data_IF_295409207708
#
_entry.id   IF_295409207708
#
_cell.length_a   1.000
_cell.length_b   1.000
_cell.length_c   1.000
_cell.angle_alpha   90.00
_cell.angle_beta   90.00
_cell.angle_gamma   90.00
#
_symmetry.space_group_name_H-M   'P 1'
#
loop_
_entity.id
_entity.type
_entity.pdbx_description
1 polymer ?
#
# COMPACT_ATOMS: atom_id res chain seq x y z
N UNK A 1 -20.06 -10.51 9.44
CA UNK A 1 -19.99 -11.78 9.42
C UNK A 1 -18.54 -12.21 9.93
N UNK A 2 -18.06 -13.08 11.32
CA UNK A 2 -16.48 -13.27 11.35
C UNK A 2 -15.58 -14.11 10.71
N UNK A 3 -16.61 -14.85 9.99
CA UNK A 3 -15.64 -15.29 8.36
C UNK A 3 -15.45 -14.23 7.75
N UNK A 4 -16.48 -13.37 7.45
CA UNK A 4 -16.23 -12.10 5.98
C UNK A 4 -15.19 -11.45 6.76
N UNK A 5 -14.87 -11.14 8.39
CA UNK A 5 -14.18 -10.28 8.58
C UNK A 5 -12.72 -10.96 8.72
N UNK A 6 -12.60 -12.19 8.85
CA UNK A 6 -10.87 -12.52 8.76
C UNK A 6 -10.96 -12.58 7.37
N UNK A 7 -11.51 -12.92 6.56
CA UNK A 7 -11.30 -12.54 5.21
C UNK A 7 -10.89 -11.62 4.71
N UNK A 8 -11.52 -10.39 5.41
CA UNK A 8 -11.05 -9.04 4.69
C UNK A 8 -9.45 -8.44 5.27
N UNK A 9 -9.24 -8.98 6.85
CA UNK A 9 -8.18 -8.71 7.39
C UNK A 9 -6.84 -9.49 6.47
N UNK A 10 -7.18 -10.59 6.22
CA UNK A 10 -5.75 -11.23 5.31
C UNK A 10 -5.98 -11.27 4.21
N UNK A 11 -6.81 -10.26 3.22
CA UNK A 11 -6.53 -9.74 1.91
C UNK A 11 -5.96 -8.34 2.44
N UNK A 12 -6.20 -7.42 3.47
CA UNK A 12 -5.53 -6.13 3.36
C UNK A 12 -3.70 -6.38 3.80
N UNK A 13 -3.75 -7.50 4.63
CA UNK A 13 -2.61 -8.18 5.25
C UNK A 13 -1.51 -8.46 4.26
N UNK A 14 -2.16 -9.39 3.43
CA UNK A 14 -1.24 -9.78 2.34
C UNK A 14 -1.16 -8.75 1.08
N UNK A 15 -2.18 -7.65 0.79
CA UNK A 15 -1.34 -6.92 -0.03
C UNK A 15 -0.64 -5.76 -0.07
N UNK A 16 -0.60 -5.38 1.70
CA UNK A 16 0.23 -4.46 2.66
C UNK A 16 1.72 -5.30 2.43
N UNK A 17 1.87 -6.49 2.65
CA UNK A 17 3.14 -7.11 2.79
C UNK A 17 4.01 -7.02 0.97
N UNK A 18 2.18 -7.27 -0.04
CA UNK A 18 2.98 -7.58 -1.47
C UNK A 18 3.66 -6.20 -2.10
N UNK A 19 2.84 -5.15 -1.58
CA UNK A 19 2.85 -3.73 -1.76
C UNK A 19 4.81 -3.32 -1.61
N UNK A 20 5.02 -3.67 -0.08
CA UNK A 20 6.23 -3.26 0.49
C UNK A 20 7.48 -4.52 -0.04
N UNK A 21 6.84 -5.22 -0.12
CA UNK A 21 8.23 -6.17 -0.60
C UNK A 21 8.25 -5.50 -2.26
N UNK A 22 7.60 -5.62 -2.98
CA UNK A 22 7.65 -4.55 -4.37
C UNK A 22 8.51 -3.33 -4.41
N UNK A 23 8.37 -2.53 -3.32
CA UNK A 23 8.84 -1.26 -2.80
C UNK A 23 10.32 -1.41 -2.64
N UNK A 24 10.35 -1.67 -1.63
CA UNK A 24 12.37 -2.53 -1.02
C UNK A 24 12.55 -2.91 -2.38
N UNK A 25 11.99 -3.94 -3.71
CA UNK A 25 13.07 -4.72 -4.05
C UNK A 25 13.27 -3.21 -5.49
N UNK A 26 12.34 -2.49 -5.80
CA UNK A 26 12.02 -1.54 -6.49
C UNK A 26 13.08 -0.47 -6.26
N UNK A 27 12.95 -0.51 -4.66
CA UNK A 27 14.27 0.91 -4.55
C UNK A 27 15.44 0.83 -3.87
N UNK A 28 15.58 -0.71 -3.69
CA UNK A 28 16.91 -1.30 -2.96
C UNK A 28 17.02 -0.74 -1.23
N UNK A 29 16.09 -0.31 -0.96
CA UNK A 29 16.30 -0.30 0.44
C UNK A 29 16.19 -1.32 1.77
N UNK A 30 16.89 -0.63 1.92
CA UNK A 30 17.19 -1.75 3.65
C UNK A 30 16.35 -1.48 4.52
N UNK A 31 15.65 -2.68 5.49
CA UNK A 31 14.68 -2.65 6.31
C UNK A 31 14.40 -1.41 6.89
N UNK A 32 15.61 -0.68 7.62
CA UNK A 32 15.32 0.90 8.62
C UNK A 32 15.10 1.74 7.78
N UNK A 33 15.06 1.70 6.34
CA UNK A 33 14.84 2.93 5.56
C UNK A 33 13.21 2.35 4.88
N UNK A 34 13.05 1.20 5.37
CA UNK A 34 11.33 1.41 4.34
C UNK A 34 10.36 1.39 5.68
N UNK A 35 9.61 2.62 5.29
CA UNK A 35 8.79 3.58 5.91
C UNK A 35 7.94 4.79 5.02
N UNK A 36 7.10 4.95 4.91
CA UNK A 36 6.38 6.08 4.03
C UNK A 36 7.19 7.45 3.46
N UNK A 37 7.96 8.07 4.21
CA UNK A 37 8.60 9.03 4.54
C UNK A 37 9.67 8.93 3.10
N UNK A 38 10.42 7.88 3.66
CA UNK A 38 11.73 7.51 2.87
C UNK A 38 11.14 6.88 1.18
N UNK A 39 10.45 6.13 1.25
CA UNK A 39 9.97 5.96 0.30
C UNK A 39 9.32 6.92 -0.79
N UNK A 40 8.49 7.70 -0.44
CA UNK A 40 8.07 8.83 -1.25
C UNK A 40 8.80 9.96 -1.51
N UNK A 41 10.21 9.64 -0.63
CA UNK A 41 11.06 10.99 -1.17
C UNK A 41 12.29 10.63 -2.37
N UNK A 42 12.19 8.71 -2.19
CA UNK A 42 12.95 7.70 -3.14
C UNK A 42 12.16 8.10 -4.47
N UNK A 43 10.99 7.87 -4.31
CA UNK A 43 10.06 7.85 -5.52
C UNK A 43 10.07 8.99 -6.33
N UNK A 44 9.88 10.42 -5.51
CA UNK A 44 9.98 12.10 -6.02
C UNK A 44 11.68 11.95 -6.98
N UNK A 45 12.39 11.64 -6.21
CA UNK A 45 13.90 11.18 -6.92
C UNK A 45 13.92 10.30 -8.43
N UNK A 46 12.78 9.47 -8.12
CA UNK A 46 12.77 8.42 -9.21
C UNK A 46 11.66 9.26 -10.74
N UNK A 47 11.19 10.40 -10.26
CA UNK A 47 10.25 10.68 -11.20
C UNK A 47 8.82 10.98 -11.03
N UNK A 48 8.51 10.12 -9.70
CA UNK A 48 7.00 10.11 -9.52
C UNK A 48 6.77 11.76 -8.82
N UNK A 49 5.33 11.60 -9.59
CA UNK A 49 4.54 13.12 -8.99
C UNK A 49 3.57 13.08 -7.77
N UNK A 50 2.94 13.92 -7.68
CA UNK A 50 2.57 14.38 -6.20
C UNK A 50 1.53 13.46 -6.53
N UNK A 51 0.42 13.22 -7.44
CA UNK A 51 -0.54 12.25 -7.33
C UNK A 51 -0.33 10.83 -7.26
N UNK A 52 0.93 10.34 -7.71
CA UNK A 52 1.15 8.76 -7.78
C UNK A 52 1.26 8.82 -6.40
N UNK A 53 2.38 9.55 -5.97
CA UNK A 53 2.73 9.35 -4.24
C UNK A 53 1.53 9.53 -3.14
N UNK A 54 0.46 10.46 -3.52
CA UNK A 54 -0.80 10.22 -2.86
C UNK A 54 -1.64 9.33 -3.09
N UNK A 55 -1.73 8.76 -4.59
CA UNK A 55 -2.47 7.42 -4.44
C UNK A 55 -1.66 5.93 -3.57
N UNK A 56 -0.54 6.03 -3.76
CA UNK A 56 0.31 5.14 -2.83
C UNK A 56 0.30 5.13 -1.65
N UNK A 57 0.18 6.53 -0.63
CA UNK A 57 0.23 6.74 0.62
C UNK A 57 -1.40 5.98 1.37
N UNK A 58 -2.42 6.46 0.04
CA UNK A 58 -3.80 6.18 0.32
C UNK A 58 -4.01 4.66 0.35
N UNK A 59 -3.39 4.26 -0.86
CA UNK A 59 -3.45 2.54 -0.50
C UNK A 59 -2.58 2.14 0.48
N UNK A 60 -1.37 2.14 1.04
CA UNK A 60 -1.15 1.74 2.27
C UNK A 60 -2.02 2.17 3.52
N UNK A 61 -2.29 3.40 3.95
CA UNK A 61 -2.52 3.81 4.52
C UNK A 61 -3.69 3.17 4.99
N UNK A 62 -5.03 3.10 3.66
CA UNK A 62 -6.17 2.01 3.89
C UNK A 62 -5.66 0.37 4.55
N UNK A 63 -4.89 -0.09 4.30
CA UNK A 63 -4.26 -1.26 4.60
C UNK A 63 -3.64 -1.23 6.12
N UNK A 64 -2.98 -0.21 6.49
CA UNK A 64 -2.48 -0.14 7.64
C UNK A 64 -3.81 -0.12 8.71
N UNK A 65 -4.59 1.04 8.84
CA UNK A 65 -6.27 1.07 9.42
C UNK A 65 -6.70 -0.27 9.32
N UNK A 66 -6.72 -1.06 8.27
CA UNK A 66 -7.56 -2.40 8.31
C UNK A 66 -7.21 -3.12 9.26
N UNK A 67 -5.86 -3.16 9.07
CA UNK A 67 -4.63 -3.97 10.38
C UNK A 67 -4.42 -4.23 11.16
N UNK A 68 -4.41 -2.55 11.85
CA UNK A 68 -4.10 -1.77 13.14
C UNK A 68 -5.28 -1.47 13.91
N UNK A 69 -6.16 -0.70 13.18
CA UNK A 69 -7.49 0.20 14.22
C UNK A 69 -8.22 -0.86 14.75
N UNK A 70 -8.85 -1.67 15.04
CA UNK A 70 -9.59 -2.67 15.65
C UNK A 70 -11.06 -2.59 14.96
N UNK A 71 -11.29 -0.99 15.80
CA UNK A 71 -12.91 -0.31 15.06
C UNK A 71 -13.18 0.37 14.23
N UNK A 72 -11.87 0.38 12.73
CA UNK A 72 -12.09 0.95 11.81
C UNK A 72 -12.41 -0.06 10.47
N UNK A 73 -13.71 0.60 10.44
CA UNK A 73 -15.06 -0.15 9.19
C UNK A 73 -14.57 0.79 8.06
N UNK A 74 -13.77 0.25 7.09
CA UNK A 74 -13.55 0.75 5.57
C UNK A 74 -14.39 0.79 5.06
N UNK A 75 -14.55 2.25 4.14
CA UNK A 75 -16.27 2.73 3.24
C UNK A 75 -15.12 2.63 1.94
N UNK A 76 -14.21 1.94 2.00
CA UNK A 76 -13.32 1.48 0.70
C UNK A 76 -13.94 0.06 0.58
N UNK A 77 -14.41 -0.52 -0.89
CA UNK A 77 -15.06 -1.63 -1.11
C UNK A 77 -13.49 -2.48 -1.39
N UNK A 78 -12.98 -3.81 -0.62
CA UNK A 78 -11.91 -4.31 -0.91
C UNK A 78 -11.26 -4.64 -2.50
N UNK A 79 -12.75 -4.53 -3.27
CA UNK A 79 -12.03 -4.47 -4.71
C UNK A 79 -11.52 -3.12 -5.47
N UNK A 80 -12.10 -2.07 -4.48
CA UNK A 80 -11.79 -0.39 -4.96
C UNK A 80 -10.56 -0.74 -4.88
N UNK A 81 -10.07 -1.04 -3.72
CA UNK A 81 -8.86 -0.99 -2.94
C UNK A 81 -7.77 -1.93 -3.56
N UNK A 82 -7.94 -3.18 -4.22
CA UNK A 82 -7.26 -3.77 -5.20
C UNK A 82 -6.91 -3.13 -6.75
N UNK A 83 -7.99 -2.75 -7.34
CA UNK A 83 -7.93 -1.84 -8.38
C UNK A 83 -6.74 -0.60 -8.08
N UNK A 84 -6.88 0.30 -7.01
CA UNK A 84 -6.10 1.24 -6.57
C UNK A 84 -4.63 0.64 -6.27
N UNK A 85 -4.80 -0.18 -6.07
CA UNK A 85 -3.23 -1.28 -5.82
C UNK A 85 -2.52 -1.34 -6.93
N UNK A 86 -3.45 -2.12 -7.86
CA UNK A 86 -3.22 -2.64 -9.28
C UNK A 86 -2.45 -1.48 -9.88
N UNK A 87 -3.07 -0.19 -10.00
CA UNK A 87 -2.72 1.66 -10.16
C UNK A 87 -1.01 1.18 -9.92
N UNK A 88 -1.39 1.79 -8.83
CA UNK A 88 0.04 1.93 -8.35
C UNK A 88 1.34 0.66 -8.38
N UNK A 89 0.74 -0.54 -8.39
CA UNK A 89 1.67 -1.62 -8.85
C UNK A 89 2.81 -1.04 -10.71
N UNK A 90 1.42 -1.19 -11.43
CA UNK A 90 1.54 -0.65 -12.85
C UNK A 90 2.35 0.47 -12.51
N UNK A 91 2.61 1.36 -11.75
CA UNK A 91 3.36 2.70 -11.71
C UNK A 91 4.99 2.74 -11.44
N UNK A 92 4.72 1.62 -10.32
CA UNK A 92 6.08 0.93 -9.64
C UNK A 92 6.59 0.37 -10.83
N UNK A 93 5.97 -0.62 -11.61
CA UNK A 93 6.52 -1.33 -12.70
C UNK A 93 7.43 -0.81 -13.69
N UNK A 94 6.93 0.53 -14.35
CA UNK A 94 7.10 1.40 -15.36
C UNK A 94 7.97 2.57 -14.92
N UNK A 95 8.53 2.23 -13.80
CA UNK A 95 9.62 2.91 -13.46
C UNK A 95 11.02 2.14 -13.21
#
# INVERSE_FOLDING_TARGET
NLLENSDVIDFYNELYIILWNVIAGKLQLSPSKLNKINVSEELKLKGWNDEMLLNLNLVLTECEKNLYLSNYRSDTHWGQQLQNAERVMTELQNM
#
